data_IF_689404423241
#
_entry.id   IF_689404423241
#
_cell.length_a   1.000
_cell.length_b   1.000
_cell.length_c   1.000
_cell.angle_alpha   90.00
_cell.angle_beta   90.00
_cell.angle_gamma   90.00
#
_symmetry.space_group_name_H-M   'P 1'
#
loop_
_entity.id
_entity.type
_entity.pdbx_description
1 polymer ?
#
# COMPACT_ATOMS: atom_id res chain seq x y z
N UNK A 1 -2.65 -15.81 -6.27
CA UNK A 1 -2.49 -17.40 -6.96
C UNK A 1 -1.97 -17.12 -8.28
N UNK A 2 -0.25 -17.92 -9.10
CA UNK A 2 -0.68 -17.79 -10.20
C UNK A 2 -0.83 -19.63 -10.61
N UNK A 3 -1.28 -19.90 -12.35
CA UNK A 3 -1.42 -20.96 -12.73
C UNK A 3 -0.24 -20.88 -14.07
N UNK A 4 0.56 -22.15 -14.07
CA UNK A 4 1.04 -22.38 -15.08
C UNK A 4 0.67 -22.51 -16.60
N UNK A 5 1.27 -22.55 -17.37
CA UNK A 5 0.78 -22.58 -18.86
C UNK A 5 0.73 -24.19 -18.89
N UNK A 6 -0.86 -24.76 -19.44
CA UNK A 6 -0.89 -26.24 -19.31
C UNK A 6 -1.21 -27.24 -17.93
N UNK A 7 -0.67 -26.17 -17.10
CA UNK A 7 -1.12 -27.19 -16.14
C UNK A 7 -2.62 -26.36 -15.26
N UNK A 8 -3.40 -27.14 -14.76
CA UNK A 8 -4.70 -26.63 -13.76
C UNK A 8 -4.47 -26.62 -12.56
N UNK A 9 -3.18 -26.76 -11.85
CA UNK A 9 -3.27 -26.44 -10.55
C UNK A 9 -2.43 -24.86 -9.40
N UNK A 10 -3.23 -24.46 -9.12
CA UNK A 10 -2.85 -23.27 -8.73
C UNK A 10 -1.60 -23.29 -7.62
N UNK A 11 -0.59 -22.31 -7.97
CA UNK A 11 0.53 -22.04 -6.67
C UNK A 11 0.15 -20.69 -6.23
N UNK A 12 0.73 -20.88 -4.98
CA UNK A 12 0.43 -19.41 -4.01
C UNK A 12 2.54 -18.45 -4.13
N UNK A 13 1.94 -17.38 -5.22
CA UNK A 13 2.82 -16.66 -5.63
C UNK A 13 3.06 -15.56 -4.62
N UNK A 14 2.48 -15.51 -3.77
CA UNK A 14 2.67 -13.73 -2.66
C UNK A 14 1.12 -13.59 -2.13
N UNK A 15 1.54 -13.11 -0.78
CA UNK A 15 0.97 -12.65 0.56
C UNK A 15 0.98 -10.81 0.76
N UNK A 16 0.02 -10.65 0.60
CA UNK A 16 0.29 -9.10 1.68
C UNK A 16 -0.11 -9.13 2.86
N UNK A 17 0.57 -8.36 3.69
CA UNK A 17 0.46 -7.89 5.07
C UNK A 17 -0.77 -8.41 5.61
N UNK A 18 -0.76 -8.12 6.70
CA UNK A 18 -2.49 -8.40 7.40
C UNK A 18 -2.78 -6.41 7.78
N UNK A 19 -4.09 -6.16 7.57
CA UNK A 19 -4.01 -4.72 7.87
C UNK A 19 -5.38 -5.30 8.94
N UNK A 20 -5.54 -4.57 10.27
CA UNK A 20 -6.31 -4.69 11.26
C UNK A 20 -7.00 -3.94 11.16
N UNK A 21 -8.57 -4.04 11.59
CA UNK A 21 -9.49 -2.96 12.18
C UNK A 21 -9.91 -2.54 10.86
N UNK A 22 -9.85 -2.83 9.38
CA UNK A 22 -10.49 -1.85 8.37
C UNK A 22 -10.97 -2.88 7.51
N UNK A 23 -11.98 -2.15 6.59
CA UNK A 23 -13.03 -2.80 5.64
C UNK A 23 -12.41 -2.25 4.13
N UNK A 24 -11.55 -1.13 3.90
CA UNK A 24 -10.93 -0.89 3.02
C UNK A 24 -9.54 -0.89 3.61
N UNK A 25 -9.04 -2.43 3.05
CA UNK A 25 -7.58 -2.23 3.17
C UNK A 25 -6.86 -1.35 2.39
N UNK A 26 -5.70 -1.32 1.90
CA UNK A 26 -4.74 -0.74 1.01
C UNK A 26 -3.33 -1.15 1.51
N UNK A 27 -2.90 -2.08 0.69
CA UNK A 27 -1.27 -3.03 0.93
C UNK A 27 -0.34 -2.25 0.43
N UNK A 28 0.54 -2.28 1.42
CA UNK A 28 1.82 -1.74 0.47
C UNK A 28 2.68 -2.57 0.32
N UNK A 29 2.44 -3.91 0.96
CA UNK A 29 3.48 -4.83 -0.18
C UNK A 29 2.72 -5.09 -1.86
N UNK A 30 3.55 -5.11 -2.59
CA UNK A 30 3.52 -4.96 -4.29
C UNK A 30 4.16 -6.53 -4.47
N UNK A 31 3.79 -6.95 -5.64
CA UNK A 31 4.06 -8.02 -6.29
C UNK A 31 5.10 -7.56 -7.40
N UNK A 32 5.77 -8.17 -7.88
CA UNK A 32 6.91 -8.22 -8.91
C UNK A 32 6.66 -9.51 -10.02
N UNK A 33 6.32 -9.15 -11.33
CA UNK A 33 5.97 -10.48 -12.25
C UNK A 33 6.44 -9.83 -13.45
N UNK A 34 6.81 -11.00 -14.34
CA UNK A 34 7.82 -10.98 -15.60
C UNK A 34 5.75 -10.81 -16.74
N UNK A 35 6.06 -10.08 -17.02
CA UNK A 35 4.81 -10.12 -18.24
C UNK A 35 5.24 -10.31 -19.71
N UNK A 36 4.98 -12.08 -19.85
CA UNK A 36 4.81 -12.16 -21.57
C UNK A 36 3.64 -12.23 -22.11
N UNK A 37 3.92 -11.61 -23.30
CA UNK A 37 2.82 -11.03 -24.14
C UNK A 37 2.41 -12.27 -25.19
N UNK A 38 2.92 -13.24 -25.26
CA UNK A 38 2.62 -14.41 -25.98
C UNK A 38 1.95 -15.64 -24.79
N UNK A 39 1.86 -15.10 -23.32
CA UNK A 39 1.58 -16.53 -22.68
C UNK A 39 -0.08 -15.50 -21.87
N UNK A 40 -0.81 -16.50 -21.72
CA UNK A 40 -2.00 -16.33 -21.02
C UNK A 40 -1.37 -16.57 -19.55
N UNK A 41 -1.64 -15.48 -19.22
CA UNK A 41 -0.92 -16.02 -17.67
C UNK A 41 -2.17 -15.49 -16.62
N UNK A 42 -2.47 -16.29 -15.94
CA UNK A 42 -3.89 -16.40 -15.12
C UNK A 42 -3.47 -15.95 -13.69
N UNK A 43 -4.64 -15.05 -12.83
CA UNK A 43 -4.41 -14.78 -11.79
C UNK A 43 -5.08 -15.18 -11.34
N UNK A 44 -5.28 -15.60 -9.64
CA UNK A 44 -6.43 -15.81 -8.84
C UNK A 44 -6.25 -14.82 -7.46
N UNK A 45 -6.70 -14.22 -7.16
CA UNK A 45 -6.61 -13.24 -5.74
C UNK A 45 -7.79 -14.34 -4.63
N UNK A 46 -7.74 -14.24 -3.50
CA UNK A 46 -7.85 -15.32 -2.65
C UNK A 46 -7.94 -14.31 -1.39
N UNK A 47 -9.21 -13.70 -0.89
CA UNK A 47 -9.43 -12.43 0.35
C UNK A 47 -9.67 -13.15 1.64
N UNK A 48 -9.22 -13.11 2.60
CA UNK A 48 -9.44 -14.08 3.84
C UNK A 48 -9.66 -12.59 5.04
N UNK A 49 -10.28 -12.54 6.00
CA UNK A 49 -10.58 -12.03 7.03
C UNK A 49 -9.74 -13.09 8.05
N UNK A 50 -8.69 -12.48 8.76
CA UNK A 50 -7.40 -12.86 9.50
C UNK A 50 -7.99 -12.68 11.13
N UNK A 51 -8.61 -13.65 12.03
CA UNK A 51 -8.70 -13.63 13.55
C UNK A 51 -7.40 -14.26 13.99
N UNK A 52 -7.51 -13.06 14.95
CA UNK A 52 -6.06 -12.54 15.54
C UNK A 52 -4.95 -13.85 15.93
N UNK A 53 -5.12 -15.15 15.88
CA UNK A 53 -4.45 -15.85 16.37
C UNK A 53 -3.98 -16.92 15.78
N UNK A 54 -4.26 -17.26 15.09
CA UNK A 54 -3.57 -18.32 13.96
C UNK A 54 -2.32 -18.12 13.19
N UNK A 55 -1.55 -18.85 12.43
CA UNK A 55 -0.60 -18.91 11.50
C UNK A 55 -1.17 -19.71 10.44
N UNK A 56 -2.34 -20.42 10.66
CA UNK A 56 -2.90 -21.84 9.74
C UNK A 56 -4.04 -21.09 9.23
N UNK A 57 -4.02 -21.25 7.55
CA UNK A 57 -5.08 -20.40 6.67
C UNK A 57 -6.09 -20.87 6.40
N UNK A 58 -6.15 -22.18 7.03
CA UNK A 58 -7.66 -23.20 6.97
C UNK A 58 -8.57 -22.70 8.33
N UNK A 59 -7.98 -21.53 8.97
CA UNK A 59 -8.79 -20.60 10.19
C UNK A 59 -9.32 -19.48 9.54
N UNK A 60 -8.72 -19.02 8.64
CA UNK A 60 -8.93 -17.99 8.62
C UNK A 60 -10.53 -17.44 7.20
N UNK A 61 -11.32 -16.54 7.50
CA UNK A 61 -12.53 -16.45 7.01
C UNK A 61 -12.48 -16.03 5.86
N UNK A 62 -12.49 -17.25 5.12
CA UNK A 62 -13.11 -16.63 3.55
C UNK A 62 -13.79 -15.61 3.19
N UNK A 63 -13.48 -14.43 2.63
CA UNK A 63 -14.12 -13.10 2.41
C UNK A 63 -14.48 -13.25 0.53
N UNK A 64 -13.85 -13.93 -0.30
CA UNK A 64 -14.14 -14.11 -1.58
C UNK A 64 -12.82 -13.99 -2.22
N UNK A 65 -12.81 -14.70 -3.86
CA UNK A 65 -11.97 -14.62 -4.68
C UNK A 65 -12.37 -14.29 -6.27
N UNK A 66 -11.93 -13.53 -6.75
CA UNK A 66 -11.48 -13.28 -7.88
C UNK A 66 -10.39 -13.67 -9.12
N UNK A 67 -10.78 -13.93 -10.24
CA UNK A 67 -9.73 -14.47 -11.38
C UNK A 67 -9.89 -13.50 -12.98
N UNK A 68 -8.44 -13.58 -12.93
CA UNK A 68 -8.28 -12.21 -13.97
C UNK A 68 -6.74 -13.15 -14.87
N UNK A 69 -6.61 -12.26 -16.25
CA UNK A 69 -4.93 -12.57 -16.56
C UNK A 69 -4.42 -10.95 -16.38
N UNK A 70 -2.73 -11.76 -16.08
CA UNK A 70 -1.86 -10.14 -15.93
C UNK A 70 -2.22 -9.24 -17.13
N UNK A 71 -2.59 -9.63 -18.49
CA UNK A 71 -2.78 -9.01 -19.51
C UNK A 71 -3.95 -8.24 -19.62
N UNK A 72 -5.00 -8.65 -18.94
CA UNK A 72 -6.49 -8.03 -18.90
C UNK A 72 -6.41 -6.73 -17.62
N UNK A 73 -4.88 -7.14 -16.70
CA UNK A 73 -5.17 -5.95 -15.81
C UNK A 73 -3.80 -4.53 -16.43
N UNK A 74 -2.91 -5.24 -17.11
CA UNK A 74 -2.21 -4.08 -17.79
C UNK A 74 -2.73 -3.39 -18.66
N UNK A 75 -3.67 -3.93 -19.78
CA UNK A 75 -4.73 -3.69 -20.87
C UNK A 75 -5.69 -3.09 -20.11
N UNK A 76 -5.65 -2.44 -19.13
CA UNK A 76 -6.99 -1.65 -18.77
C UNK A 76 -6.47 -0.08 -18.53
N UNK A 77 -7.54 0.63 -18.71
CA UNK A 77 -6.82 1.95 -18.73
C UNK A 77 -6.26 2.34 -17.54
N UNK A 78 -5.22 2.60 -17.61
CA UNK A 78 -4.09 3.12 -16.56
C UNK A 78 -3.70 2.34 -15.73
N UNK A 79 -4.26 0.66 -16.19
CA UNK A 79 -3.82 -0.48 -16.05
C UNK A 79 -4.48 -0.84 -14.56
N UNK A 80 -5.14 -0.39 -14.44
CA UNK A 80 -6.46 -0.29 -13.00
C UNK A 80 -7.55 -1.01 -13.30
N UNK A 81 -8.29 -1.98 -12.68
CA UNK A 81 -9.23 -2.93 -12.98
C UNK A 81 -9.89 -3.26 -11.40
N UNK A 82 -11.19 -2.78 -11.40
CA UNK A 82 -12.27 -2.84 -10.49
C UNK A 82 -12.52 -4.67 -10.40
N UNK A 83 -12.86 -5.37 -9.54
CA UNK A 83 -13.39 -6.79 -9.91
C UNK A 83 -13.89 -7.36 -8.40
N UNK A 84 -15.39 -7.43 -8.94
CA UNK A 84 -15.92 -8.21 -7.82
C UNK A 84 -15.50 -9.23 -6.80
N UNK A 85 -15.28 -9.43 -5.71
CA UNK A 85 -15.29 -10.91 -5.46
C UNK A 85 -16.42 -11.80 -4.99
N UNK A 86 -16.23 -13.14 -5.11
CA UNK A 86 -16.95 -14.60 -5.37
C UNK A 86 -17.00 -15.16 -4.85
N UNK A 87 -17.60 -16.09 -4.87
CA UNK A 87 -17.10 -17.44 -4.35
C UNK A 87 -17.88 -17.76 -3.04
N UNK A 88 -18.63 -17.40 -2.40
CA UNK A 88 -19.42 -17.96 -1.03
C UNK A 88 -20.98 -17.36 -1.87
N UNK A 89 -21.61 -18.48 -2.02
CA UNK A 89 -23.28 -18.47 -2.35
C UNK A 89 -24.01 -17.69 -1.58
N UNK A 90 -24.82 -16.60 -2.40
CA UNK A 90 -26.05 -15.68 -1.50
C UNK A 90 -25.37 -14.40 -0.93
N UNK A 91 -23.60 -14.15 -1.10
CA UNK A 91 -23.34 -13.06 -0.02
C UNK A 91 -22.65 -12.34 -0.96
N UNK A 92 -22.71 -11.14 -0.78
CA UNK A 92 -21.76 -9.64 -1.38
C UNK A 92 -20.89 -10.37 -0.75
N UNK A 93 -19.58 -10.16 -1.63
CA UNK A 93 -18.25 -10.55 -0.97
C UNK A 93 -17.12 -8.79 -1.22
N UNK A 94 -17.80 -7.92 -1.74
CA UNK A 94 -16.75 -6.80 -1.88
C UNK A 94 -16.50 -6.94 -3.08
N UNK A 95 -15.53 -5.85 -3.34
CA UNK A 95 -14.61 -5.29 -4.54
C UNK A 95 -13.36 -5.47 -4.18
N UNK A 96 -12.53 -5.77 -4.76
CA UNK A 96 -10.97 -5.62 -5.50
C UNK A 96 -10.88 -4.57 -6.56
N UNK A 97 -9.20 -3.68 -6.16
CA UNK A 97 -8.82 -2.65 -6.85
C UNK A 97 -7.49 -3.60 -7.26
N UNK A 98 -7.38 -3.96 -8.69
CA UNK A 98 -5.69 -4.07 -9.30
C UNK A 98 -5.05 -3.24 -9.89
N UNK A 99 -4.12 -2.73 -9.71
CA UNK A 99 -3.41 -1.93 -10.50
C UNK A 99 -2.09 -2.35 -10.72
N UNK A 100 -1.71 -2.66 -12.02
CA UNK A 100 -0.60 -2.99 -12.38
C UNK A 100 0.26 -2.03 -13.01
N UNK A 101 1.70 -1.43 -13.62
CA UNK A 101 2.66 -0.78 -13.55
C UNK A 101 3.49 -0.99 -14.46
N UNK A 102 4.35 -0.51 -15.60
CA UNK A 102 5.52 -1.12 -15.75
C UNK A 102 6.29 -0.68 -14.35
N UNK A 103 7.88 -1.36 -13.84
CA UNK A 103 8.59 -1.29 -13.01
C UNK A 103 10.18 -0.67 -13.91
N UNK A 104 10.20 0.51 -13.68
CA UNK A 104 11.41 1.13 -13.79
C UNK A 104 12.72 0.24 -13.67
N UNK A 105 13.79 0.27 -14.10
CA UNK A 105 15.20 0.01 -13.94
C UNK A 105 15.64 0.13 -12.68
N UNK A 106 15.10 1.08 -11.85
CA UNK A 106 15.85 1.82 -10.52
C UNK A 106 16.12 0.72 -9.87
N UNK A 107 17.51 1.04 -9.14
CA UNK A 107 17.94 -0.03 -7.97
C UNK A 107 17.97 0.67 -7.34
N UNK A 108 18.00 2.18 -7.07
CA UNK A 108 18.34 3.43 -5.55
C UNK A 108 17.42 3.07 -4.51
N UNK A 109 18.10 3.39 -3.33
CA UNK A 109 17.29 3.32 -2.30
C UNK A 109 17.49 3.98 -1.42
N UNK A 110 16.09 4.41 -0.98
CA UNK A 110 16.02 6.25 -0.11
C UNK A 110 16.12 5.52 1.54
N UNK A 111 17.02 6.04 2.35
CA UNK A 111 17.11 5.58 3.43
C UNK A 111 16.56 7.26 3.89
N UNK A 112 15.80 8.09 5.12
CA UNK A 112 15.10 8.49 5.40
C UNK A 112 14.83 8.68 7.34
N UNK A 113 14.74 10.07 7.63
CA UNK A 113 14.07 9.74 8.89
C UNK A 113 13.53 11.15 8.82
N UNK A 114 12.68 11.32 9.86
CA UNK A 114 11.29 12.48 9.52
C UNK A 114 11.00 12.63 11.43
N UNK A 115 10.58 13.88 11.60
CA UNK A 115 10.40 14.50 12.74
C UNK A 115 8.96 15.20 12.44
N UNK A 116 8.40 15.13 13.28
CA UNK A 116 6.82 16.70 13.17
C UNK A 116 7.14 17.40 14.87
N UNK A 117 6.87 18.96 14.64
CA UNK A 117 6.42 19.42 15.82
C UNK A 117 5.17 19.59 15.51
N UNK A 118 4.91 20.16 16.94
CA UNK A 118 3.37 20.65 17.54
C UNK A 118 2.19 20.16 16.44
N UNK A 119 2.54 18.80 16.34
CA UNK A 119 1.03 18.35 15.87
C UNK A 119 -0.44 18.73 16.48
N UNK A 120 -1.56 18.83 15.59
CA UNK A 120 -2.52 18.84 15.96
C UNK A 120 -2.69 17.48 17.29
N UNK A 121 -3.54 17.97 18.28
CA UNK A 121 -4.09 16.74 19.29
C UNK A 121 -5.40 16.34 18.92
N UNK A 122 -5.85 14.72 18.67
CA UNK A 122 -6.96 14.65 18.36
C UNK A 122 -7.64 13.93 19.45
N UNK A 123 -6.93 13.01 20.31
CA UNK A 123 -7.10 12.14 21.35
C UNK A 123 -7.88 13.22 22.65
N UNK A 124 -8.78 12.72 22.92
CA UNK A 124 -9.40 13.29 24.54
C UNK A 124 -8.67 13.17 25.58
N UNK A 125 -8.48 12.29 25.87
CA UNK A 125 -7.37 11.57 26.84
C UNK A 125 -5.58 11.31 26.38
N UNK A 126 -5.00 12.28 26.50
CA UNK A 126 -3.79 11.90 26.05
C UNK A 126 -3.21 13.19 25.11
N UNK A 127 -2.15 12.90 24.10
CA UNK A 127 -1.24 13.62 23.00
C UNK A 127 -2.15 12.68 21.70
N UNK A 128 -1.95 12.77 20.99
CA UNK A 128 -1.76 12.44 19.28
C UNK A 128 -1.00 10.82 19.55
N UNK A 129 -0.65 10.06 18.66
CA UNK A 129 -0.71 8.59 18.63
C UNK A 129 0.40 8.78 16.55
N UNK A 130 0.87 9.48 16.57
CA UNK A 130 1.15 9.80 15.07
C UNK A 130 2.11 8.93 14.76
N UNK A 131 1.37 8.77 13.38
CA UNK A 131 2.45 8.21 11.74
C UNK A 131 2.05 8.88 10.62
N UNK A 132 2.85 8.06 9.84
CA UNK A 132 3.02 8.62 8.90
C UNK A 132 2.48 7.88 7.45
N UNK A 133 2.01 8.41 6.44
CA UNK A 133 1.32 7.15 5.04
C UNK A 133 2.25 8.10 4.22
N UNK A 134 2.79 7.24 3.25
CA UNK A 134 3.80 7.48 1.99
C UNK A 134 2.85 7.08 0.64
N UNK A 135 1.95 8.05 0.00
CA UNK A 135 1.84 7.92 -1.48
C UNK A 135 2.38 8.22 -2.85
N UNK A 136 2.85 7.22 -3.68
CA UNK A 136 2.93 7.63 -5.00
C UNK A 136 1.79 8.15 -5.61
N UNK A 137 2.30 9.14 -6.55
CA UNK A 137 1.25 9.51 -7.88
C UNK A 137 1.32 8.65 -8.79
N UNK A 138 0.20 8.36 -9.56
CA UNK A 138 -0.03 7.74 -10.84
C UNK A 138 -0.51 8.08 -11.91
N UNK A 139 0.18 7.85 -13.28
CA UNK A 139 -0.31 8.54 -14.16
C UNK A 139 -1.71 8.98 -14.55
N UNK A 140 -2.60 8.43 -13.94
CA UNK A 140 -4.09 8.76 -13.78
C UNK A 140 -4.72 9.42 -12.99
N UNK A 141 -3.75 9.52 -12.32
CA UNK A 141 -3.54 11.17 -11.07
C UNK A 141 -4.16 10.52 -9.52
N UNK A 142 -4.70 9.36 -9.36
CA UNK A 142 -4.77 8.59 -8.58
C UNK A 142 -3.31 8.37 -7.56
N UNK A 143 -3.71 7.89 -6.49
CA UNK A 143 -2.09 7.72 -5.55
C UNK A 143 -2.48 6.37 -4.89
N UNK A 144 -1.33 5.84 -4.94
CA UNK A 144 -1.00 4.28 -3.80
C UNK A 144 0.09 4.28 -3.06
N UNK A 145 -0.42 3.75 -2.31
CA UNK A 145 0.19 3.60 -0.96
C UNK A 145 1.84 2.98 -1.15
N UNK A 146 2.66 3.83 -0.84
CA UNK A 146 4.46 2.95 -0.75
C UNK A 146 5.17 2.60 0.61
N UNK A 147 4.71 3.13 1.53
CA UNK A 147 5.17 3.11 3.22
C UNK A 147 4.67 3.71 3.90
N UNK A 148 4.63 2.60 5.09
CA UNK A 148 3.88 3.50 6.72
C UNK A 148 4.75 3.46 7.45
N UNK A 149 5.11 4.20 8.53
CA UNK A 149 5.62 3.97 9.80
C UNK A 149 5.37 3.39 10.88
N UNK A 150 5.83 3.64 12.17
CA UNK A 150 5.09 2.84 13.10
C UNK A 150 4.72 4.42 13.61
N UNK A 151 4.01 3.89 14.71
CA UNK A 151 3.61 4.65 15.18
C UNK A 151 3.83 5.03 16.74
N UNK A 152 4.15 6.18 16.96
CA UNK A 152 4.79 6.77 18.12
C UNK A 152 3.09 7.29 18.88
N UNK A 153 2.99 6.72 20.17
CA UNK A 153 2.50 7.05 21.19
C UNK A 153 2.61 8.42 21.85
N UNK A 154 1.47 8.87 22.17
CA UNK A 154 1.37 10.34 23.36
C UNK A 154 2.21 11.71 22.82
N UNK A 155 2.19 11.94 21.83
CA UNK A 155 3.64 13.21 21.41
C UNK A 155 2.60 13.77 20.28
N UNK A 156 3.29 14.96 20.52
CA UNK A 156 2.95 15.97 19.47
C UNK A 156 4.01 16.60 18.68
N UNK A 157 5.53 15.97 18.86
CA UNK A 157 6.81 15.94 18.32
C UNK A 157 7.30 14.68 18.36
N UNK A 158 6.72 13.70 17.29
CA UNK A 158 7.10 12.48 17.09
C UNK A 158 8.82 12.65 16.26
N UNK A 159 9.38 11.58 16.17
CA UNK A 159 10.80 11.57 15.64
C UNK A 159 10.78 10.00 15.29
N UNK A 160 10.40 9.59 13.85
CA UNK A 160 10.08 8.49 13.82
C UNK A 160 11.72 7.74 13.48
N UNK A 161 11.74 6.43 13.61
CA UNK A 161 12.99 5.83 13.54
C UNK A 161 13.21 5.86 11.70
N UNK A 162 14.55 6.01 11.44
CA UNK A 162 15.09 5.49 10.35
C UNK A 162 14.24 4.36 9.12
N UNK A 163 14.02 4.89 8.17
CA UNK A 163 13.96 3.76 7.32
C UNK A 163 13.92 3.82 5.97
N UNK A 164 13.82 2.76 5.12
CA UNK A 164 14.48 2.23 3.83
C UNK A 164 13.09 2.19 2.56
N UNK A 165 13.39 2.94 1.74
CA UNK A 165 11.87 2.74 1.14
C UNK A 165 12.61 2.62 -0.13
N UNK A 166 12.56 1.64 -1.76
CA UNK A 166 13.14 1.26 -2.32
C UNK A 166 12.77 2.53 -3.54
N UNK A 167 13.76 3.41 -3.89
CA UNK A 167 12.97 4.27 -5.08
C UNK A 167 12.30 3.98 -6.31
N UNK A 168 12.41 3.08 -6.28
CA UNK A 168 11.01 2.55 -7.14
C UNK A 168 9.95 2.63 -6.93
N UNK A 169 9.38 2.07 -5.84
CA UNK A 169 7.99 2.22 -4.76
C UNK A 169 8.04 3.42 -4.44
N UNK A 170 8.84 4.52 -4.20
CA UNK A 170 8.53 5.90 -3.64
C UNK A 170 8.03 6.55 -5.06
N UNK A 171 8.61 6.56 -6.65
CA UNK A 171 8.54 7.40 -7.16
C UNK A 171 9.10 6.48 -8.88
N UNK A 172 8.62 5.12 -8.73
CA UNK A 172 9.12 4.37 -9.77
C UNK A 172 10.17 5.16 -10.73
N UNK A 173 11.34 5.03 -9.93
CA UNK A 173 12.40 5.76 -10.70
C UNK A 173 12.20 7.57 -11.31
N UNK A 174 11.07 7.97 -11.38
CA UNK A 174 11.00 9.41 -11.78
C UNK A 174 11.38 10.43 -10.35
N UNK A 175 12.42 10.60 -10.69
CA UNK A 175 12.69 11.77 -9.32
C UNK A 175 11.60 12.45 -8.87
N UNK A 176 10.72 13.17 -9.57
CA UNK A 176 10.09 14.34 -9.75
C UNK A 176 8.62 14.14 -9.55
N UNK A 177 8.41 13.02 -9.44
CA UNK A 177 7.06 12.06 -9.38
C UNK A 177 6.87 12.74 -7.75
N UNK A 178 5.56 12.94 -7.86
CA UNK A 178 4.84 13.49 -6.65
C UNK A 178 4.73 12.72 -5.44
N UNK A 179 5.17 12.88 -4.05
CA UNK A 179 5.02 11.73 -2.77
C UNK A 179 3.80 12.80 -2.15
N UNK A 180 2.80 11.75 -2.22
CA UNK A 180 2.45 12.69 -1.33
C UNK A 180 2.31 11.83 0.52
N UNK A 181 2.25 13.08 1.98
CA UNK A 181 3.19 11.82 3.13
C UNK A 181 1.84 12.59 3.59
N UNK A 182 0.95 11.64 4.35
CA UNK A 182 -0.12 11.94 5.13
C UNK A 182 0.33 12.01 6.44
N UNK A 183 0.05 12.16 7.61
CA UNK A 183 0.04 12.14 8.88
C UNK A 183 -1.47 11.87 9.68
N UNK A 184 -1.31 10.90 10.26
CA UNK A 184 -2.39 10.32 11.09
C UNK A 184 -2.11 10.31 12.41
N UNK A 185 -3.34 10.08 13.04
CA UNK A 185 -2.98 9.99 14.80
C UNK A 185 -3.92 8.21 14.62
N UNK A 186 -3.10 7.53 15.75
CA UNK A 186 -3.78 5.79 15.66
C UNK A 186 -4.62 5.93 16.54
N UNK A 187 -5.98 5.41 15.84
CA UNK A 187 -6.87 4.71 16.79
C UNK A 187 -7.09 3.19 16.45
N UNK A 188 -7.49 2.80 18.02
CA UNK A 188 -7.57 0.97 18.13
C UNK A 188 -8.56 0.37 17.36
N UNK A 189 -9.76 1.66 17.03
CA UNK A 189 -10.91 0.84 16.50
C UNK A 189 -10.72 0.54 14.75
N UNK A 190 -9.15 1.23 13.94
CA UNK A 190 -9.16 1.48 13.09
C UNK A 190 -9.28 2.94 12.10
N UNK A 191 -10.28 3.84 12.80
CA UNK A 191 -10.77 5.15 12.70
C UNK A 191 -10.09 6.09 12.68
N UNK A 192 -8.55 5.84 12.26
CA UNK A 192 -6.95 6.86 12.31
C UNK A 192 -7.75 8.39 11.73
N UNK A 193 -7.55 9.28 12.94
CA UNK A 193 -7.83 10.49 12.64
C UNK A 193 -6.92 11.27 11.89
N UNK A 194 -7.41 11.89 10.55
CA UNK A 194 -6.25 12.49 9.79
C UNK A 194 -5.29 13.90 10.77
N UNK A 195 -4.53 14.32 10.63
CA UNK A 195 -3.76 15.33 11.13
C UNK A 195 -3.15 16.08 10.06
N UNK A 196 -2.61 16.10 9.19
CA UNK A 196 -2.47 17.01 8.40
C UNK A 196 -1.37 16.50 7.06
N UNK A 197 -1.60 17.07 5.49
CA UNK A 197 -0.59 16.18 4.71
C UNK A 197 0.72 17.63 3.89
N UNK A 198 1.30 17.03 3.07
CA UNK A 198 2.16 17.72 2.58
C UNK A 198 2.42 16.90 1.03
N UNK A 199 2.94 17.57 -0.04
CA UNK A 199 3.55 16.98 -1.16
C UNK A 199 4.45 17.59 -1.36
N UNK A 200 5.49 17.10 -1.80
CA UNK A 200 6.74 16.51 -2.38
C UNK A 200 7.71 15.36 -3.29
N UNK A 201 8.73 15.38 -3.66
CA UNK A 201 9.13 14.38 -4.55
C UNK A 201 10.26 13.66 -3.91
N UNK A 202 11.31 13.04 -4.71
CA UNK A 202 12.30 12.03 -4.23
C UNK A 202 13.67 13.30 -4.56
N UNK A 203 13.50 14.21 -5.61
CA UNK A 203 14.50 14.74 -5.74
C UNK A 203 14.66 15.68 -4.55
N UNK A 204 12.94 16.62 -3.93
CA UNK A 204 13.89 17.55 -3.33
C UNK A 204 14.14 17.33 -1.49
N UNK A 205 13.27 15.32 -1.19
CA UNK A 205 13.59 14.46 -0.12
C UNK A 205 14.91 14.52 -0.01
N UNK A 206 15.87 14.21 -1.07
CA UNK A 206 17.23 13.71 -1.09
C UNK A 206 18.32 15.18 -1.09
N UNK A 207 17.06 16.56 -1.00
CA UNK A 207 18.29 17.69 -0.51
C UNK A 207 18.92 17.34 1.13
N UNK A 208 17.86 16.63 1.55
CA UNK A 208 18.20 16.51 3.00
C UNK A 208 17.53 17.87 3.81
N UNK A 209 18.03 17.75 5.37
CA UNK A 209 17.58 18.73 6.17
C UNK A 209 17.94 19.96 5.49
N UNK A 210 17.24 20.61 5.08
CA UNK A 210 17.15 22.29 5.00
C UNK A 210 16.06 23.17 5.30
N UNK A 211 15.68 24.54 4.98
CA UNK A 211 14.41 24.97 5.10
C UNK A 211 13.34 24.54 3.80
N UNK A 212 13.92 24.48 2.39
CA UNK A 212 12.90 23.52 1.86
C UNK A 212 12.17 22.35 2.04
N UNK A 213 12.92 21.38 3.17
CA UNK A 213 12.22 20.52 3.81
C UNK A 213 11.85 20.52 4.76
N UNK A 214 11.27 22.01 5.42
CA UNK A 214 10.03 21.69 6.18
C UNK A 214 8.56 22.44 5.19
N UNK A 215 7.68 21.22 6.00
CA UNK A 215 6.20 21.50 5.56
C UNK A 215 5.44 21.93 6.54
N UNK A 216 4.66 22.59 6.07
CA UNK A 216 3.54 23.52 6.88
C UNK A 216 2.03 22.65 6.70
#
# INVERSE_FOLDING_TARGET
MLQAVGNKEWREFGRTEVIDNTRNPDFVRKFVLDFLFEEKQNIRFDVYNVDSRSCNISKYDFLGQTFCTLGEIIGSAGGRQERTLSGIPGKKCGVIILTAEELSNCRDIATMQLCANKLDKKDFFGKSDPFLVFYRSNEDGTFTICHKTEVIKNTLNPVWQPFTIPVRALCNGDYDRTVKIDVFDWDRDGSHDFIGEFTTSYRELSRGQNQFNVYE
#
